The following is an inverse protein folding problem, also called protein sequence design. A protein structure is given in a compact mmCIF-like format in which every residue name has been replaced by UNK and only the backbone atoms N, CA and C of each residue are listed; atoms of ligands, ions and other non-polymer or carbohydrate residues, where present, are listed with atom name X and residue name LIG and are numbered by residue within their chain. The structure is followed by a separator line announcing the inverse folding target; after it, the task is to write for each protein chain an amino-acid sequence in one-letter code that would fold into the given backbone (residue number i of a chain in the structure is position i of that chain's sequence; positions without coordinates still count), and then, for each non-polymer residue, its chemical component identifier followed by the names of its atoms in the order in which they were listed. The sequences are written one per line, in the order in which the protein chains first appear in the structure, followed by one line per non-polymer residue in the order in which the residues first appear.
data_IF_050311947935
#
_entry.id   IF_050311947935
#
_cell.length_a   1.000
_cell.length_b   1.000
_cell.length_c   1.000
_cell.angle_alpha   90.00
_cell.angle_beta   90.00
_cell.angle_gamma   90.00
#
_symmetry.space_group_name_H-M   'P 1'
#
loop_
_entity.id
_entity.type
_entity.pdbx_description
1 polymer ?
#
# COMPACT_ATOMS: atom_id res chain seq x y z
N UNK A 1 20.18 44.30 -17.27
CA UNK A 1 20.26 42.66 -17.61
C UNK A 1 20.69 41.90 -16.37
N UNK A 2 21.89 42.47 -16.17
CA UNK A 2 22.59 42.07 -14.66
C UNK A 2 21.54 41.62 -13.19
N UNK A 3 20.89 42.63 -13.24
CA UNK A 3 20.13 42.90 -11.93
C UNK A 3 18.71 42.11 -12.36
N UNK A 4 18.29 41.86 -13.05
CA UNK A 4 17.24 41.02 -13.37
C UNK A 4 17.07 39.05 -13.01
N UNK A 5 18.75 38.98 -13.79
CA UNK A 5 19.26 37.68 -13.43
C UNK A 5 19.97 37.59 -11.69
N UNK A 6 20.20 38.20 -10.78
CA UNK A 6 20.24 37.93 -9.73
C UNK A 6 19.05 37.96 -8.74
N UNK A 7 18.08 38.65 -9.05
CA UNK A 7 16.50 38.50 -8.75
C UNK A 7 16.19 37.47 -8.77
N UNK A 8 16.27 37.19 -9.97
CA UNK A 8 15.54 35.39 -10.72
C UNK A 8 16.50 34.54 -9.95
N UNK A 9 17.52 34.31 -9.88
CA UNK A 9 17.85 33.70 -8.94
C UNK A 9 17.96 33.81 -7.26
N UNK A 10 17.86 34.70 -7.08
CA UNK A 10 17.62 35.16 -5.21
C UNK A 10 16.22 34.50 -5.24
N UNK A 11 14.88 34.73 -6.34
CA UNK A 11 13.64 33.77 -5.96
C UNK A 11 13.71 32.30 -6.13
N UNK A 12 14.47 32.24 -7.11
CA UNK A 12 14.43 30.66 -7.27
C UNK A 12 15.71 29.79 -6.55
N UNK A 13 16.18 30.34 -5.83
CA UNK A 13 16.66 30.03 -3.82
C UNK A 13 16.14 30.04 -3.01
N UNK A 14 15.01 31.09 -2.61
CA UNK A 14 14.06 31.08 -1.89
C UNK A 14 12.98 29.73 -2.48
N UNK A 15 13.00 29.87 -3.09
CA UNK A 15 11.42 28.99 -3.68
C UNK A 15 12.19 27.61 -3.40
N UNK A 16 13.37 27.18 -3.92
CA UNK A 16 13.85 25.82 -3.63
C UNK A 16 14.41 25.83 -1.96
N UNK A 17 13.96 26.28 -0.89
CA UNK A 17 14.62 26.87 0.09
C UNK A 17 13.43 26.55 0.96
N UNK A 18 12.47 27.15 0.47
CA UNK A 18 10.62 26.71 1.36
C UNK A 18 10.66 25.48 0.64
N UNK A 19 10.61 24.99 -0.58
CA UNK A 19 10.06 23.65 -0.77
C UNK A 19 10.81 22.47 -0.03
N UNK A 20 12.13 22.63 -0.03
CA UNK A 20 13.13 21.58 1.07
C UNK A 20 12.56 21.91 2.34
N UNK A 21 12.10 23.20 2.99
CA UNK A 21 11.58 23.26 4.60
C UNK A 21 10.20 22.22 4.43
N UNK A 22 8.99 22.86 3.31
CA UNK A 22 7.85 21.81 3.31
C UNK A 22 8.25 20.69 3.40
N UNK A 23 8.68 19.77 2.36
CA UNK A 23 9.18 18.24 2.39
C UNK A 23 9.94 17.41 3.84
N UNK A 24 10.48 18.69 4.19
CA UNK A 24 11.06 18.39 5.72
C UNK A 24 10.10 18.16 6.88
N UNK A 25 9.35 19.27 6.57
CA UNK A 25 7.86 19.53 7.76
C UNK A 25 6.60 18.39 7.56
N UNK A 26 6.49 17.76 6.13
CA UNK A 26 5.09 16.97 6.00
C UNK A 26 5.68 16.09 5.99
N UNK A 27 7.25 14.93 5.61
CA UNK A 27 7.80 14.02 5.88
C UNK A 27 7.95 13.58 7.13
N UNK A 28 8.06 14.94 8.19
CA UNK A 28 8.16 14.82 9.99
C UNK A 28 6.32 14.56 10.18
N UNK A 29 6.05 15.09 9.74
CA UNK A 29 4.06 15.41 10.67
C UNK A 29 4.07 13.54 9.99
N UNK A 30 4.24 13.34 8.61
CA UNK A 30 3.68 11.81 8.28
C UNK A 30 4.12 10.60 8.54
N UNK A 31 5.61 10.91 9.16
CA UNK A 31 6.12 9.74 9.82
C UNK A 31 5.61 9.71 11.46
N UNK A 32 5.88 10.93 12.09
CA UNK A 32 4.96 10.74 13.21
C UNK A 32 3.47 10.39 13.30
N UNK A 33 2.40 10.33 12.29
CA UNK A 33 1.14 10.24 12.31
C UNK A 33 1.19 8.53 12.26
N UNK A 34 2.03 8.29 10.74
CA UNK A 34 2.21 6.66 10.42
C UNK A 34 2.55 5.85 11.41
N UNK A 35 3.60 6.86 12.26
CA UNK A 35 4.46 5.86 13.35
C UNK A 35 3.42 5.69 14.29
N UNK A 36 2.40 6.34 14.65
CA UNK A 36 1.73 6.58 16.02
C UNK A 36 0.53 4.61 16.25
N UNK A 37 1.25 4.40 17.21
CA UNK A 37 0.28 3.22 17.28
C UNK A 37 -1.07 3.01 17.89
N UNK A 38 -1.30 4.04 18.52
CA UNK A 38 -2.93 4.44 18.61
C UNK A 38 -3.71 4.47 16.95
N UNK A 39 -3.18 5.38 15.96
CA UNK A 39 -3.53 5.24 14.58
C UNK A 39 -3.28 4.03 13.83
N UNK A 40 -2.39 3.27 14.18
CA UNK A 40 -2.18 2.19 13.30
C UNK A 40 -3.28 0.75 14.15
N UNK A 41 -3.61 1.27 15.00
CA UNK A 41 -4.97 0.35 15.42
C UNK A 41 -6.01 0.94 14.80
N UNK A 42 -6.34 1.78 15.09
CA UNK A 42 -7.27 2.67 14.26
C UNK A 42 -7.31 2.18 12.59
N UNK A 43 -6.29 1.94 12.01
CA UNK A 43 -6.18 1.81 10.64
C UNK A 43 -6.62 0.29 10.55
N UNK A 44 -6.69 -0.77 10.80
CA UNK A 44 -7.15 -1.80 10.93
C UNK A 44 -8.91 -1.75 10.76
N UNK A 45 -9.16 -0.96 11.86
CA UNK A 45 -10.58 -0.92 11.97
C UNK A 45 -10.99 0.16 10.75
N UNK A 46 -10.22 1.20 10.25
CA UNK A 46 -10.63 2.02 9.26
C UNK A 46 -10.73 1.04 8.18
N UNK A 47 -9.89 -0.03 7.89
CA UNK A 47 -10.01 -0.77 6.57
C UNK A 47 -11.00 -1.32 6.33
N UNK A 48 -11.25 -2.58 7.66
CA UNK A 48 -12.58 -3.13 7.74
C UNK A 48 -13.68 -2.37 7.57
N UNK A 49 -14.25 -1.11 8.34
CA UNK A 49 -15.32 -0.23 8.25
C UNK A 49 -15.09 0.05 6.81
N UNK A 50 -14.14 0.42 6.44
CA UNK A 50 -14.39 1.27 4.53
C UNK A 50 -14.82 -0.36 3.93
N UNK A 51 -14.65 -1.50 3.93
CA UNK A 51 -15.12 -2.89 3.35
C UNK A 51 -16.59 -2.92 3.44
N UNK A 52 -16.73 -3.40 5.30
CA UNK A 52 -18.17 -3.16 5.85
C UNK A 52 -19.36 -2.25 5.10
N UNK A 53 -18.99 -1.13 5.43
CA UNK A 53 -19.91 0.06 5.04
C UNK A 53 -19.98 0.52 3.61
N UNK A 54 -19.20 -0.24 2.60
CA UNK A 54 -18.77 0.17 1.23
C UNK A 54 -20.56 0.26 0.57
N UNK A 55 -21.26 -1.35 1.32
CA UNK A 55 -22.27 -1.35 0.16
C UNK A 55 -23.51 0.11 1.23
N UNK A 56 -23.23 0.11 2.18
CA UNK A 56 -24.34 1.55 2.18
C UNK A 56 -23.66 2.71 1.73
N UNK A 57 -22.69 2.81 1.51
CA UNK A 57 -22.51 4.38 0.72
C UNK A 57 -22.62 4.57 -0.47
N UNK A 58 -23.24 3.17 -1.08
CA UNK A 58 -23.44 2.80 -2.59
C UNK A 58 -24.79 3.50 -2.90
N UNK A 59 -25.99 3.84 -2.55
CA UNK A 59 -26.79 4.94 -2.73
C UNK A 59 -26.65 6.17 -2.63
N UNK A 60 -25.52 7.10 -1.70
CA UNK A 60 -25.19 8.19 -1.45
C UNK A 60 -23.74 8.79 -2.99
N UNK A 61 -23.51 7.46 -3.52
CA UNK A 61 -22.43 7.99 -4.29
C UNK A 61 -23.01 8.28 -5.79
N UNK A 62 -22.51 9.57 -6.42
CA UNK A 62 -23.00 9.88 -7.52
C UNK A 62 -22.77 8.72 -8.75
N UNK A 63 -24.13 8.30 -9.56
CA UNK A 63 -23.45 7.37 -10.53
C UNK A 63 -22.30 7.47 -11.72
N UNK A 64 -22.38 9.07 -11.90
CA UNK A 64 -21.61 9.40 -13.20
C UNK A 64 -20.41 9.93 -12.30
N UNK A 65 -19.74 9.83 -11.34
CA UNK A 65 -18.58 9.85 -11.18
C UNK A 65 -17.39 8.82 -11.70
N UNK A 66 -16.20 9.08 -12.30
CA UNK A 66 -15.40 8.45 -12.96
C UNK A 66 -15.03 7.02 -12.27
N UNK A 67 -14.82 7.53 -10.79
CA UNK A 67 -14.75 5.84 -10.04
C UNK A 67 -15.86 5.55 -9.87
N UNK A 68 -16.99 5.41 -10.48
CA UNK A 68 -18.34 4.61 -10.05
C UNK A 68 -18.45 3.84 -11.49
N UNK A 69 -17.64 4.68 -12.61
CA UNK A 69 -17.73 3.24 -13.44
C UNK A 69 -16.93 2.05 -13.59
N UNK A 70 -17.48 0.98 -13.62
CA UNK A 70 -16.48 -0.13 -13.81
C UNK A 70 -15.56 -0.54 -15.26
N UNK A 71 -15.97 0.29 -16.20
CA UNK A 71 -15.54 0.17 -17.30
C UNK A 71 -14.61 1.67 -17.55
N UNK A 72 -14.18 2.08 -16.30
CA UNK A 72 -12.86 3.28 -16.30
C UNK A 72 -11.64 2.62 -16.58
N UNK A 73 -10.68 2.63 -17.22
CA UNK A 73 -9.54 2.31 -17.48
C UNK A 73 -8.42 2.37 -16.31
N UNK A 74 -8.74 3.65 -16.01
CA UNK A 74 -7.75 3.94 -14.86
C UNK A 74 -8.51 3.37 -13.52
N UNK A 75 -9.69 2.73 -12.88
CA UNK A 75 -9.93 1.94 -11.90
C UNK A 75 -9.44 0.75 -11.94
N UNK A 76 -9.39 -0.02 -13.21
CA UNK A 76 -8.73 -1.63 -13.33
C UNK A 76 -7.78 -1.89 -13.67
N UNK A 77 -7.20 -0.85 -14.64
CA UNK A 77 -5.19 -0.88 -14.90
C UNK A 77 -4.79 -0.51 -13.88
N UNK A 78 -5.91 1.01 -13.24
CA UNK A 78 -4.16 1.07 -12.03
C UNK A 78 -4.45 0.31 -10.71
N UNK A 79 -5.77 -0.46 -10.23
CA UNK A 79 -5.70 -1.23 -9.00
C UNK A 79 -5.00 -2.57 -9.53
N UNK A 80 -4.47 -3.00 -10.99
CA UNK A 80 -4.25 -4.12 -11.33
C UNK A 80 -2.87 -3.97 -11.18
N UNK A 81 -2.19 -2.66 -11.06
CA UNK A 81 -0.84 -2.32 -11.35
C UNK A 81 -0.38 -1.49 -9.17
N UNK A 82 -1.61 -2.22 -8.73
CA UNK A 82 -1.13 -1.88 -7.22
C UNK A 82 -0.03 -2.52 -6.93
N UNK A 83 0.77 -3.79 -6.98
CA UNK A 83 1.50 -4.38 -6.55
C UNK A 83 2.99 -3.95 -7.22
N UNK A 84 3.14 -3.51 -8.31
CA UNK A 84 4.31 -2.85 -8.92
C UNK A 84 4.49 -1.81 -8.54
N UNK A 85 3.63 -0.85 -8.35
CA UNK A 85 3.63 0.53 -7.40
C UNK A 85 4.22 0.74 -6.18
N UNK A 86 3.85 -0.29 -5.11
CA UNK A 86 4.24 -0.59 -4.20
C UNK A 86 5.39 -1.22 -3.62
N UNK A 87 5.50 -2.24 -4.55
CA UNK A 87 7.20 -2.61 -4.68
C UNK A 87 8.32 -1.81 -5.04
N UNK A 88 7.53 -0.60 -5.82
CA UNK A 88 8.68 0.43 -6.34
C UNK A 88 8.91 1.14 -4.98
N UNK A 89 8.14 1.97 -4.17
CA UNK A 89 8.39 2.77 -3.62
C UNK A 89 8.38 1.85 -2.34
N UNK A 90 7.61 0.75 -2.08
CA UNK A 90 8.28 0.54 -0.11
C UNK A 90 9.49 -0.19 -0.36
N UNK A 91 9.55 -0.46 -1.83
CA UNK A 91 11.23 -1.27 -1.57
C UNK A 91 12.27 0.26 -2.25
N UNK A 92 12.06 1.19 -3.07
CA UNK A 92 13.01 2.64 -2.86
C UNK A 92 13.11 2.98 -1.74
N UNK A 93 12.30 3.14 -0.73
CA UNK A 93 12.65 3.62 0.59
C UNK A 93 13.15 3.06 1.39
N UNK A 94 12.89 1.54 1.54
CA UNK A 94 13.77 0.48 2.32
C UNK A 94 15.25 0.53 1.77
N UNK A 95 15.50 0.67 0.44
CA UNK A 95 16.81 0.49 0.37
C UNK A 95 17.31 1.84 0.49
N UNK A 96 16.94 2.94 0.63
CA UNK A 96 17.26 4.19 0.93
C UNK A 96 17.58 4.27 2.12
N UNK A 97 16.71 3.50 3.08
CA UNK A 97 16.77 3.51 4.85
C UNK A 97 18.25 2.97 4.92
N UNK A 98 18.20 1.08 4.44
CA UNK A 98 18.93 0.45 4.51
C UNK A 98 20.80 1.50 4.33
N UNK A 99 21.08 2.23 2.81
CA UNK A 99 21.90 2.78 2.59
C UNK A 99 22.29 3.48 3.20
N UNK A 100 20.87 4.49 4.01
CA UNK A 100 21.63 6.02 4.66
C UNK A 100 21.59 5.57 6.28
N UNK A 101 21.18 4.46 6.82
CA UNK A 101 21.70 3.81 8.32
C UNK A 101 22.81 3.29 8.50
N UNK A 102 23.02 2.28 7.29
CA UNK A 102 24.13 1.00 7.66
C UNK A 102 25.30 0.76 6.72
N UNK A 103 24.92 1.72 5.27
CA UNK A 103 25.61 1.13 4.25
C UNK A 103 26.39 -0.41 3.87
N UNK A 104 25.55 -1.15 4.39
CA UNK A 104 25.64 -2.48 4.25
C UNK A 104 24.71 -3.56 3.54
N UNK A 105 25.21 -3.97 2.01
CA UNK A 105 24.44 -4.58 0.95
C UNK A 105 24.00 -5.35 1.68
N UNK A 106 23.85 -6.58 2.54
CA UNK A 106 23.39 -7.48 3.29
C UNK A 106 22.21 -6.64 3.92
N UNK A 107 21.88 -5.91 4.27
CA UNK A 107 20.83 -4.63 4.89
C UNK A 107 19.71 -4.34 3.78
N UNK A 108 20.16 -4.77 2.36
CA UNK A 108 19.74 -4.22 1.14
C UNK A 108 18.65 -5.46 0.99
N UNK A 109 19.03 -6.44 1.42
CA UNK A 109 18.61 -7.74 0.81
C UNK A 109 17.01 -7.92 1.76
N UNK A 110 16.76 -7.81 2.71
CA UNK A 110 15.92 -7.79 3.97
C UNK A 110 14.00 -6.94 3.06
N UNK A 111 14.55 -5.30 2.60
CA UNK A 111 13.18 -5.45 2.23
C UNK A 111 12.52 -5.26 1.13
N UNK A 112 13.57 -6.28 0.36
CA UNK A 112 13.47 -6.75 -0.98
C UNK A 112 12.63 -8.33 -0.47
N UNK A 113 13.39 -8.86 0.25
CA UNK A 113 12.95 -10.32 0.83
C UNK A 113 11.39 -10.38 0.88
N UNK A 114 11.27 -9.01 1.97
CA UNK A 114 9.90 -9.16 2.39
C UNK A 114 8.93 -8.65 0.96
N UNK A 115 9.61 -7.95 0.23
CA UNK A 115 8.56 -7.76 -1.01
C UNK A 115 8.60 -8.93 -1.79
N UNK A 116 9.31 -9.87 -2.25
CA UNK A 116 9.62 -11.06 -2.49
C UNK A 116 8.43 -12.22 -2.15
N UNK A 117 8.60 -12.14 -1.19
CA UNK A 117 7.48 -13.19 0.26
C UNK A 117 6.16 -12.11 0.01
N UNK A 118 5.87 -11.61 0.16
CA UNK A 118 4.50 -10.69 -0.25
C UNK A 118 4.25 -10.91 -1.84
N UNK A 119 4.68 -11.00 -2.78
CA UNK A 119 4.73 -11.32 -4.09
C UNK A 119 3.92 -12.62 -4.20
N UNK A 120 4.62 -13.22 -3.71
CA UNK A 120 4.59 -15.23 -3.74
C UNK A 120 3.31 -15.23 -2.75
N UNK A 121 2.64 -14.41 -1.71
CA UNK A 121 1.61 -14.53 -0.68
C UNK A 121 0.54 -14.34 -1.86
N UNK A 122 0.85 -12.75 -2.15
CA UNK A 122 -0.33 -12.45 -3.04
C UNK A 122 -0.48 -13.13 -4.30
N UNK A 123 -0.19 -13.72 -4.80
CA UNK A 123 -0.18 -14.76 -6.16
C UNK A 123 -0.88 -16.05 -5.70
N UNK A 124 -0.34 -16.74 -4.17
CA UNK A 124 -1.11 -17.97 -3.41
C UNK A 124 -2.66 -17.09 -3.25
N UNK A 125 -2.61 -16.41 -2.65
CA UNK A 125 -4.02 -16.11 -2.42
C UNK A 125 -4.73 -15.65 -3.17
N UNK A 126 -4.34 -14.94 -4.38
CA UNK A 126 -5.30 -15.03 -5.59
C UNK A 126 -5.83 -15.93 -6.27
N UNK A 127 -4.66 -17.38 -6.08
CA UNK A 127 -5.40 -18.87 -7.00
C UNK A 127 -6.29 -19.29 -5.69
N UNK A 128 -5.96 -18.98 -4.25
CA UNK A 128 -7.03 -19.70 -3.31
C UNK A 128 -8.70 -18.79 -3.52
N UNK A 129 -8.51 -17.46 -3.44
CA UNK A 129 -9.93 -17.12 -3.99
C UNK A 129 -10.58 -17.55 -5.20
N UNK A 130 -9.57 -17.73 -6.53
CA UNK A 130 -10.36 -18.13 -7.46
C UNK A 130 -11.03 -19.50 -7.21
N UNK A 131 -10.17 -20.83 -6.39
CA UNK A 131 -10.68 -21.43 -6.33
C UNK A 131 -12.22 -22.20 -4.94
N UNK A 132 -11.87 -20.99 -4.59
CA UNK A 132 -12.77 -20.70 -3.29
C UNK A 132 -14.01 -20.37 -4.24
N UNK A 133 -14.30 -19.64 -4.72
CA UNK A 133 -15.39 -19.15 -5.94
C UNK A 133 -16.02 -20.26 -7.45
N UNK A 134 -14.99 -21.49 -7.27
CA UNK A 134 -14.91 -22.31 -8.22
C UNK A 134 -15.94 -23.31 -7.54
N UNK A 135 -15.98 -23.51 -6.14
CA UNK A 135 -16.31 -24.55 -5.46
C UNK A 135 -17.18 -23.80 -5.23
N UNK A 136 -17.59 -22.74 -4.80
CA UNK A 136 -19.44 -21.95 -4.53
C UNK A 136 -20.65 -22.68 -5.41
N UNK A 137 -20.01 -23.03 -6.47
CA UNK A 137 -20.60 -23.51 -7.70
C UNK A 137 -21.61 -22.08 -7.99
N UNK A 138 -22.24 -22.18 -9.29
CA UNK A 138 -23.10 -21.35 -9.90
C UNK A 138 -24.28 -21.28 -9.16
N UNK A 139 -25.04 -20.26 -8.06
CA UNK A 139 -26.32 -19.83 -7.85
C UNK A 139 -26.98 -20.07 -9.45
N UNK A 140 -28.30 -20.67 -9.11
CA UNK A 140 -29.35 -20.83 -10.46
C UNK A 140 -30.11 -19.68 -10.81
N UNK A 141 -29.56 -19.02 -11.31
CA UNK A 141 -29.80 -17.88 -11.85
C UNK A 141 -29.97 -18.05 -13.43
N UNK A 142 -31.32 -18.25 -14.02
CA UNK A 142 -31.79 -18.48 -15.49
C UNK A 142 -30.71 -17.50 -16.33
N UNK A 143 -29.36 -17.84 -17.02
CA UNK A 143 -28.75 -17.78 -17.28
C UNK A 143 -29.38 -17.43 -19.22
N UNK A 144 -29.70 -16.16 -19.78
CA UNK A 144 -29.88 -16.60 -21.01
C UNK A 144 -28.93 -17.21 -21.79
N UNK A 145 -29.72 -18.02 -22.56
CA UNK A 145 -28.44 -19.23 -23.31
C UNK A 145 -27.64 -18.13 -24.39
N UNK A 146 -26.47 -18.14 -24.73
CA UNK A 146 -25.58 -17.99 -25.41
C UNK A 146 -24.47 -16.77 -24.59
N UNK A 147 -23.94 -16.70 -23.70
CA UNK A 147 -22.57 -16.06 -23.40
C UNK A 147 -21.48 -17.13 -23.25
N UNK A 148 -20.60 -16.42 -24.59
CA UNK A 148 -19.13 -17.58 -24.31
C UNK A 148 -18.49 -17.50 -23.26
N UNK A 149 -18.81 -17.31 -22.34
CA UNK A 149 -18.20 -16.93 -21.02
C UNK A 149 -17.64 -18.65 -20.27
N UNK A 150 -18.08 -19.45 -20.54
CA UNK A 150 -17.91 -20.72 -20.14
C UNK A 150 -16.74 -21.47 -20.38
N UNK A 151 -15.91 -21.18 -21.49
CA UNK A 151 -14.15 -21.54 -21.78
C UNK A 151 -12.87 -20.63 -21.43
N UNK A 152 -13.09 -19.68 -20.28
CA UNK A 152 -11.99 -19.40 -20.47
C UNK A 152 -11.67 -19.82 -18.87
N UNK A 153 -10.83 -20.75 -18.38
CA UNK A 153 -10.42 -20.99 -17.21
C UNK A 153 -9.75 -19.78 -16.06
N UNK A 154 -9.87 -19.07 -15.88
CA UNK A 154 -8.78 -17.70 -15.78
C UNK A 154 -9.61 -16.09 -15.54
N UNK A 155 -10.98 -16.13 -15.60
CA UNK A 155 -11.42 -14.70 -14.85
C UNK A 155 -11.32 -14.96 -13.39
N UNK A 156 -10.00 -13.53 -13.24
CA UNK A 156 -9.81 -13.58 -11.72
C UNK A 156 -10.80 -13.05 -10.89
N UNK A 157 -10.99 -13.25 -9.64
CA UNK A 157 -11.86 -13.65 -8.35
C UNK A 157 -12.71 -12.02 -8.31
N UNK A 158 -13.83 -11.77 -8.32
CA UNK A 158 -14.27 -10.70 -7.79
C UNK A 158 -13.82 -10.49 -6.69
N UNK A 159 -13.28 -10.97 -5.30
CA UNK A 159 -12.46 -10.60 -4.44
C UNK A 159 -11.34 -10.35 -4.33
N UNK A 160 -10.50 -10.09 -5.76
CA UNK A 160 -9.23 -10.29 -5.81
C UNK A 160 -9.27 -8.99 -5.53
N UNK A 161 -10.10 -7.55 -6.11
CA UNK A 161 -8.96 -6.02 -6.08
C UNK A 161 -9.67 -5.85 -4.86
N UNK A 162 -10.21 -6.20 -3.60
CA UNK A 162 -10.57 -5.64 -2.82
C UNK A 162 -9.31 -6.46 -1.86
N UNK A 163 -8.79 -7.51 -1.87
CA UNK A 163 -7.46 -8.72 -1.35
C UNK A 163 -6.72 -7.34 -1.75
N UNK A 164 -5.67 -7.18 -2.93
CA UNK A 164 -4.77 -6.83 -3.28
C UNK A 164 -4.40 -5.48 -2.90
N UNK A 165 -5.82 -4.38 -2.66
CA UNK A 165 -5.94 -2.96 -2.55
C UNK A 165 -5.63 -2.96 -1.00
N UNK A 166 -6.61 -3.92 -0.37
CA UNK A 166 -5.82 -3.89 1.35
C UNK A 166 -4.63 -4.51 1.75
N UNK A 167 -4.49 -5.72 1.10
CA UNK A 167 -3.17 -5.80 1.20
C UNK A 167 -1.75 -5.24 0.63
N UNK A 168 -1.83 -4.21 0.17
CA UNK A 168 -0.77 -3.32 -0.27
C UNK A 168 -0.90 -2.03 0.47
N UNK A 169 -2.41 -1.91 1.37
CA UNK A 169 -2.45 -0.49 1.79
C UNK A 169 -1.31 -1.24 3.65
N UNK A 170 -1.89 -2.36 3.82
CA UNK A 170 -1.73 -2.94 5.02
C UNK A 170 0.00 -2.88 4.71
N UNK A 171 0.86 -3.50 3.84
CA UNK A 171 2.15 -3.74 4.07
C UNK A 171 3.01 -2.22 3.49
N UNK A 172 2.45 -1.21 2.75
CA UNK A 172 2.82 -0.12 2.53
C UNK A 172 2.59 0.88 4.00
N UNK A 173 1.66 1.24 4.99
CA UNK A 173 1.77 1.84 6.14
C UNK A 173 2.65 1.00 6.92
N UNK A 174 3.22 -0.53 7.14
CA UNK A 174 3.90 -1.02 7.84
C UNK A 174 5.40 -0.59 7.69
N UNK A 175 5.62 -0.93 6.39
CA UNK A 175 6.81 -0.46 5.77
C UNK A 175 7.07 1.24 6.46
N UNK A 176 6.46 1.76 5.84
CA UNK A 176 6.38 3.47 5.68
C UNK A 176 6.25 3.60 7.38
N UNK A 177 5.51 2.86 8.39
CA UNK A 177 5.78 3.76 9.64
C UNK A 177 7.50 3.46 10.31
N UNK A 178 8.09 2.75 9.55
CA UNK A 178 9.71 2.78 10.13
C UNK A 178 10.38 3.72 10.30
N UNK A 179 10.18 4.90 9.25
CA UNK A 179 10.58 6.38 8.79
C UNK A 179 10.07 6.91 10.41
N UNK A 180 9.57 7.29 11.27
CA UNK A 180 9.26 7.75 12.66
C UNK A 180 10.32 7.22 13.46
N UNK A 181 10.62 5.90 13.64
CA UNK A 181 11.82 5.33 14.40
C UNK A 181 13.45 5.61 13.99
N UNK A 182 13.48 5.87 12.48
CA UNK A 182 15.00 5.93 11.76
C UNK A 182 15.04 7.83 12.01
N UNK A 183 14.14 8.44 12.46
CA UNK A 183 14.11 10.23 12.77
C UNK A 183 14.25 9.83 14.01
N UNK A 184 13.54 9.23 14.66
CA UNK A 184 13.75 9.16 16.05
C UNK A 184 15.06 8.74 16.81
N UNK A 185 15.67 8.38 16.11
CA UNK A 185 17.34 7.70 15.74
C UNK A 185 18.80 8.69 16.00
N UNK A 186 17.82 9.76 15.11
CA UNK A 186 18.79 10.89 14.51
C UNK A 186 19.77 10.56 13.35
N UNK A 187 19.08 9.19 12.61
CA UNK A 187 19.59 8.85 11.28
C UNK A 187 19.08 9.82 10.35
N UNK A 188 20.48 10.11 9.16
CA UNK A 188 20.06 11.68 8.17
C UNK A 188 19.40 11.01 7.41
N UNK A 189 18.48 11.41 7.09
CA UNK A 189 17.46 11.43 6.14
C UNK A 189 17.28 12.62 5.07
N UNK A 190 18.05 11.67 4.09
CA UNK A 190 18.20 12.71 2.73
C UNK A 190 16.58 13.42 1.91
N UNK A 191 16.66 14.30 1.75
CA UNK A 191 15.78 15.16 0.57
C UNK A 191 15.36 13.77 -0.36
N UNK A 192 15.90 12.64 -0.97
CA UNK A 192 15.20 12.15 -2.21
C UNK A 192 14.33 10.47 -0.82
N UNK A 193 14.84 10.49 0.18
CA UNK A 193 14.72 9.39 1.24
C UNK A 193 12.94 10.29 1.54
N UNK A 194 13.23 11.09 1.98
CA UNK A 194 11.87 12.45 2.31
C UNK A 194 10.78 12.12 1.20
N UNK A 195 11.57 12.61 0.18
CA UNK A 195 10.15 12.44 -1.07
C UNK A 195 9.61 10.93 -1.44
N UNK A 196 10.39 10.03 -1.68
CA UNK A 196 9.79 8.11 -1.81
C UNK A 196 8.76 8.26 -0.17
N UNK A 197 9.22 8.57 0.79
CA UNK A 197 8.39 8.47 1.68
C UNK A 197 6.93 9.35 1.91
N UNK A 198 7.13 10.15 0.99
CA UNK A 198 6.04 11.49 0.96
C UNK A 198 4.83 10.59 -0.22
N UNK A 199 6.05 10.39 -1.43
CA UNK A 199 4.67 9.38 -2.39
C UNK A 199 4.78 8.22 -2.08
N UNK A 200 5.11 7.37 -1.12
CA UNK A 200 4.94 6.37 -0.68
C UNK A 200 3.60 6.32 0.06
N UNK A 201 3.53 7.45 0.97
CA UNK A 201 2.00 8.06 1.36
C UNK A 201 1.06 8.52 0.69
N UNK A 202 1.38 9.38 -0.29
CA UNK A 202 0.42 9.52 -1.31
C UNK A 202 -0.22 8.46 -1.95
N UNK A 203 0.79 7.50 -2.17
CA UNK A 203 0.63 5.55 -3.11
C UNK A 203 -0.47 5.47 -1.85
N UNK A 204 -0.49 5.54 -0.79
CA UNK A 204 -1.59 5.00 0.53
C UNK A 204 -2.55 5.36 0.10
N UNK A 205 -2.78 6.73 0.08
CA UNK A 205 -4.14 7.25 0.33
C UNK A 205 -4.69 7.06 -0.90
N UNK A 206 -4.20 6.98 -1.98
CA UNK A 206 -4.35 6.66 -3.37
C UNK A 206 -4.97 4.97 -3.49
N UNK A 207 -4.64 4.11 -2.68
CA UNK A 207 -5.36 2.91 -2.23
C UNK A 207 -6.27 2.58 -1.53
N UNK A 208 -6.78 3.65 -0.02
CA UNK A 208 -7.37 3.76 0.70
C UNK A 208 -8.89 4.02 -0.19
N UNK A 209 -8.62 5.22 -1.42
CA UNK A 209 -9.42 5.52 -2.25
C UNK A 209 -9.97 4.87 -3.29
N UNK A 210 -9.00 4.06 -4.24
CA UNK A 210 -9.59 2.36 -4.57
C UNK A 210 -9.91 1.62 -3.92
N UNK A 211 -9.52 1.71 -2.44
CA UNK A 211 -10.45 0.64 -1.87
C UNK A 211 -12.06 0.78 -1.28
N UNK A 212 -12.32 2.45 -1.12
CA UNK A 212 -13.22 2.70 -0.91
C UNK A 212 -14.12 2.62 -2.33
N UNK A 213 -14.15 3.09 -3.46
CA UNK A 213 -14.20 2.92 -4.79
C UNK A 213 -14.82 1.66 -5.39
N UNK A 214 -14.00 0.48 -4.58
CA UNK A 214 -14.39 -0.93 -5.12
C UNK A 214 -15.10 -1.39 -4.12
N UNK A 215 -14.90 -1.10 -2.64
CA UNK A 215 -16.47 -1.54 -1.52
C UNK A 215 -17.45 -0.71 -2.05
N UNK A 216 -17.56 0.31 -2.45
CA UNK A 216 -18.75 0.54 -2.82
C UNK A 216 -19.79 0.22 -4.01
N UNK A 217 -18.74 -0.09 -5.00
CA UNK A 217 -19.43 -0.11 -6.71
C UNK A 217 -19.32 -1.16 -6.86
N UNK A 218 -18.42 -1.94 -6.82
CA UNK A 218 -17.94 -3.88 -6.98
C UNK A 218 -19.39 -4.34 -6.51
N UNK A 219 -19.41 -5.81 -7.94
CA UNK A 219 -20.20 -6.22 -7.93
C UNK A 219 -21.21 -7.38 -7.04
N UNK A 220 -19.66 -7.51 -5.84
CA UNK A 220 -20.47 -8.84 -4.69
C UNK A 220 -19.68 -7.99 -3.31
N UNK A 221 -20.54 -7.21 -2.58
CA UNK A 221 -19.94 -6.67 -1.07
C UNK A 221 -19.58 -8.22 -0.53
N UNK A 222 -20.14 -9.43 -0.37
CA UNK A 222 -19.58 -10.43 0.72
C UNK A 222 -18.48 -11.19 -0.47
N UNK A 223 -17.96 -10.82 -1.52
CA UNK A 223 -16.82 -10.97 -2.09
C UNK A 223 -15.83 -10.44 -1.60
N UNK A 224 -16.23 -8.81 -1.85
CA UNK A 224 -15.24 -7.80 -1.09
C UNK A 224 -14.65 -8.12 0.09
N UNK A 225 -15.62 -8.40 1.16
CA UNK A 225 -15.07 -8.83 2.29
C UNK A 225 -13.95 -9.70 2.73
N UNK A 226 -14.58 -11.24 1.86
CA UNK A 226 -14.00 -11.82 1.88
C UNK A 226 -12.11 -11.45 1.75
N UNK A 227 -12.29 -11.15 0.77
CA UNK A 227 -10.92 -10.35 0.38
C UNK A 227 -9.89 -9.69 0.83
N UNK A 228 -10.68 -8.87 1.54
CA UNK A 228 -10.54 -8.02 3.08
C UNK A 228 -9.97 -8.13 3.97
N UNK A 229 -11.00 -9.84 4.42
CA UNK A 229 -10.37 -10.49 5.73
C UNK A 229 -9.09 -11.28 5.34
N UNK A 230 -9.09 -11.87 4.12
CA UNK A 230 -8.13 -13.00 3.56
C UNK A 230 -6.26 -12.39 3.42
N UNK A 231 -6.68 -10.87 3.03
CA UNK A 231 -5.43 -9.84 2.90
C UNK A 231 -5.08 -9.65 4.47
N UNK A 232 -6.46 -9.35 5.34
CA UNK A 232 -5.61 -9.09 6.54
C UNK A 232 -5.13 -10.14 7.44
N UNK A 233 -5.87 -11.35 6.99
CA UNK A 233 -5.17 -12.73 7.76
C UNK A 233 -3.77 -12.67 6.94
N UNK A 234 -3.30 -13.02 5.22
CA UNK A 234 -1.97 -12.96 5.03
C UNK A 234 -1.15 -11.86 6.18
N UNK A 235 -1.77 -10.88 5.93
CA UNK A 235 -1.17 -9.66 6.40
C UNK A 235 -0.25 -9.81 7.85
N UNK A 236 -1.25 -10.38 8.84
CA UNK A 236 -1.44 -11.04 10.14
C UNK A 236 -0.20 -12.23 10.46
N UNK A 237 -0.34 -13.04 9.45
CA UNK A 237 0.28 -14.25 9.69
C UNK A 237 2.04 -13.70 9.16
N UNK A 238 1.96 -13.07 8.28
CA UNK A 238 3.51 -12.28 8.12
C UNK A 238 4.16 -11.87 9.01
N UNK A 239 3.42 -10.73 9.16
CA UNK A 239 3.89 -9.25 9.79
C UNK A 239 4.02 -9.75 11.40
N UNK A 240 3.18 -10.58 11.97
CA UNK A 240 2.91 -10.94 13.31
C UNK A 240 3.48 -12.39 13.50
N UNK A 241 3.11 -13.36 12.75
CA UNK A 241 3.90 -14.66 13.25
C UNK A 241 5.22 -14.89 11.85
N UNK A 242 5.15 -14.75 10.78
CA UNK A 242 6.37 -15.22 10.14
C UNK A 242 7.61 -14.25 10.66
N UNK A 243 7.22 -13.07 10.74
CA UNK A 243 8.80 -12.02 10.29
C UNK A 243 9.42 -11.43 11.66
N UNK A 244 8.44 -12.53 13.11
CA UNK A 244 9.06 -12.31 14.20
C UNK A 244 9.82 -13.98 14.49
N UNK A 245 9.94 -14.65 13.57
CA UNK A 245 11.11 -16.08 13.74
C UNK A 245 12.24 -15.83 13.23
N UNK A 246 13.51 -16.32 13.68
CA UNK A 246 14.94 -15.73 13.40
C UNK A 246 15.39 -16.30 12.03
N UNK A 247 14.35 -17.24 11.23
CA UNK A 247 14.64 -17.70 9.58
C UNK A 247 14.07 -16.74 8.99
N UNK A 248 13.13 -15.76 9.33
CA UNK A 248 12.48 -14.83 8.37
C UNK A 248 13.15 -13.85 7.69
N UNK A 249 12.68 -12.70 6.78
CA UNK A 249 13.47 -11.54 6.62
C UNK A 249 13.34 -10.38 7.60
N UNK A 250 12.71 -10.57 8.47
CA UNK A 250 13.07 -10.23 10.29
C UNK A 250 11.74 -8.66 9.90
N UNK A 251 11.78 -8.07 11.27
CA UNK A 251 11.11 -7.06 11.17
C UNK A 251 11.09 -6.09 10.44
N UNK A 252 10.70 -5.48 10.02
CA UNK A 252 10.86 -3.94 9.37
C UNK A 252 12.15 -2.92 9.76
N UNK A 253 12.14 -2.76 11.27
CA UNK A 253 12.98 -2.31 12.20
C UNK A 253 14.10 -2.95 12.90
N UNK A 254 14.03 -4.16 12.24
CA UNK A 254 15.13 -5.02 13.07
C UNK A 254 16.58 -5.32 11.85
N UNK A 255 16.00 -5.14 10.58
CA UNK A 255 17.37 -5.23 9.51
C UNK A 255 18.01 -4.29 9.09
N UNK A 256 16.63 -3.04 9.61
CA UNK A 256 17.19 -1.79 8.91
C UNK A 256 18.22 -0.62 10.16
N UNK A 257 17.67 -1.24 11.23
CA UNK A 257 17.95 -0.10 12.07
C UNK A 257 19.24 -0.39 12.44
N UNK A 258 20.88 0.32 13.38
CA UNK A 258 21.64 -0.44 13.91
C UNK A 258 21.71 -0.43 15.12
N UNK A 259 21.66 -1.61 16.14
CA UNK A 259 21.55 -2.00 17.37
C UNK A 259 21.98 -1.03 18.28
N UNK A 260 20.87 -0.94 18.95
CA UNK A 260 20.51 0.67 20.06
C UNK A 260 22.12 0.53 21.03
N UNK A 261 22.28 1.28 20.95
CA UNK A 261 23.40 1.29 21.97
C UNK A 261 23.27 1.06 23.42
N UNK A 262 24.23 0.76 23.98
CA UNK A 262 23.81 -0.22 25.50
C UNK A 262 23.48 1.19 26.27
N UNK A 263 22.48 1.16 27.70
CA UNK A 263 22.20 2.03 28.49
C UNK A 263 23.10 2.83 29.24
#
# INVERSE_FOLDING_TARGET
MARSGALLAAVAAWTLSLARGLVFALSGAGAWLLGAPCLRRAYHAWLAGAVLLGPFLHPYADPHSMLANPRNFLSRTFTASAWGWTCILAGGFGLLMSYGATGRVLALLCPLARLAVGAGLQQAASATLTLVEELKGPCPVPQAAGSPRALLPHSPSPAHPAFLLTYCCLLLAEELAIFRRYLARGCPASTALRLVFLLGAVLLGLWNLLLLATAVHGPAPGAQALGAALATLVWHLTYRCWYRARWSPGRPAHCLLPPSPPP
#
